data_IF_682552104161
#
_entry.id   IF_682552104161
#
_cell.length_a   1.000
_cell.length_b   1.000
_cell.length_c   1.000
_cell.angle_alpha   90.00
_cell.angle_beta   90.00
_cell.angle_gamma   90.00
#
_symmetry.space_group_name_H-M   'P 1'
#
loop_
_entity.id
_entity.type
_entity.pdbx_description
1 polymer ?
#
# COMPACT_ATOMS: atom_id res chain seq x y z
N UNK A 1 14.48 61.42 43.69
CA UNK A 1 15.00 61.20 42.07
C UNK A 1 14.27 59.88 42.31
N UNK A 2 13.04 59.65 41.87
CA UNK A 2 12.98 57.84 41.62
C UNK A 2 12.70 57.05 40.53
N UNK A 3 13.70 56.76 40.07
CA UNK A 3 13.94 55.94 38.95
C UNK A 3 12.89 54.99 38.74
N UNK A 4 11.90 55.07 37.88
CA UNK A 4 10.37 53.90 37.07
C UNK A 4 11.41 53.17 35.98
N UNK A 5 11.45 52.01 36.47
CA UNK A 5 12.01 50.91 35.80
C UNK A 5 10.76 50.14 35.02
N UNK A 6 10.54 50.64 33.45
CA UNK A 6 9.72 49.96 32.58
C UNK A 6 9.83 48.89 32.08
N UNK A 7 9.39 47.61 32.78
CA UNK A 7 9.71 46.26 32.74
C UNK A 7 8.75 46.26 31.11
N UNK A 8 9.60 45.74 30.27
CA UNK A 8 8.84 45.68 28.75
C UNK A 8 8.15 44.43 28.97
N UNK A 9 6.95 43.90 28.62
CA UNK A 9 6.56 42.40 28.25
C UNK A 9 6.36 42.07 27.33
N UNK A 10 7.24 41.12 26.39
CA UNK A 10 7.62 40.96 25.58
C UNK A 10 6.40 39.52 24.97
N UNK A 11 5.38 40.40 24.44
CA UNK A 11 4.54 39.39 24.30
C UNK A 11 5.23 37.98 23.63
N UNK A 12 5.46 36.56 23.14
CA UNK A 12 5.68 35.30 22.67
C UNK A 12 4.36 34.98 21.89
N UNK A 13 4.55 35.83 20.61
CA UNK A 13 3.09 35.24 19.82
C UNK A 13 3.71 33.79 19.40
N UNK A 14 3.08 32.75 19.24
CA UNK A 14 3.11 31.27 19.64
C UNK A 14 2.36 31.37 18.02
N UNK A 15 2.98 31.30 16.96
CA UNK A 15 2.16 31.15 15.71
C UNK A 15 2.18 29.22 15.75
N UNK A 16 0.92 28.98 15.90
CA UNK A 16 0.30 27.71 15.91
C UNK A 16 0.42 27.92 14.43
N UNK A 17 1.41 26.63 13.98
CA UNK A 17 1.13 26.39 12.29
C UNK A 17 0.36 25.30 12.64
N UNK A 18 -1.08 25.36 12.26
CA UNK A 18 -1.78 24.59 11.86
C UNK A 18 -1.27 23.63 10.32
N UNK A 19 -0.44 22.93 10.68
CA UNK A 19 0.05 22.06 9.29
C UNK A 19 -1.67 21.86 8.73
N UNK A 20 -2.14 22.50 7.81
CA UNK A 20 -3.20 22.22 7.00
C UNK A 20 -2.27 20.87 5.86
N UNK A 21 -3.08 19.59 6.21
CA UNK A 21 -3.01 18.47 5.78
C UNK A 21 -3.44 18.95 4.20
N UNK A 22 -2.38 19.23 3.00
CA UNK A 22 -2.82 19.53 2.11
C UNK A 22 -3.11 18.05 1.34
N UNK A 23 -4.77 18.07 1.03
CA UNK A 23 -4.91 16.84 0.01
C UNK A 23 -4.58 16.98 -1.26
N UNK A 24 -4.10 15.86 -1.70
CA UNK A 24 -3.73 15.61 -3.06
C UNK A 24 -5.26 16.26 -4.28
N UNK A 25 -4.01 17.53 -4.85
CA UNK A 25 -4.69 17.88 -5.99
C UNK A 25 -5.45 17.27 -7.12
N UNK A 26 -6.49 17.96 -7.35
CA UNK A 26 -7.18 17.35 -8.81
C UNK A 26 -8.21 16.55 -8.53
N UNK A 27 -8.13 15.24 -9.18
CA UNK A 27 -9.29 13.94 -9.12
C UNK A 27 -8.60 12.73 -8.13
N UNK A 28 -7.94 12.57 -7.48
CA UNK A 28 -7.14 11.50 -6.34
C UNK A 28 -8.22 10.41 -5.92
N UNK A 29 -9.42 10.03 -6.57
CA UNK A 29 -10.72 9.60 -6.68
C UNK A 29 -9.78 7.68 -6.60
N UNK A 30 -9.45 6.97 -5.97
CA UNK A 30 -9.29 5.40 -5.82
C UNK A 30 -9.58 5.01 -5.25
N UNK A 31 -9.42 3.37 -4.72
CA UNK A 31 -10.00 2.26 -3.92
C UNK A 31 -8.77 1.87 -4.05
N UNK A 32 -8.29 1.00 -3.01
CA UNK A 32 -7.18 -0.14 -3.50
C UNK A 32 -5.67 0.20 -4.58
N UNK A 33 -5.03 1.50 -3.87
CA UNK A 33 -3.77 2.19 -4.62
C UNK A 33 -3.23 1.31 -4.62
N UNK A 34 -2.40 0.46 -5.83
CA UNK A 34 -1.19 0.17 -5.58
C UNK A 34 0.07 0.83 -5.14
N UNK A 35 1.55 0.10 -4.64
CA UNK A 35 2.16 1.24 -4.89
C UNK A 35 2.57 2.42 -5.91
N UNK A 36 3.01 3.47 -5.91
CA UNK A 36 3.36 4.68 -6.88
C UNK A 36 4.62 4.31 -7.52
N UNK A 37 4.46 3.87 -8.39
CA UNK A 37 5.63 3.37 -9.21
C UNK A 37 5.95 4.70 -10.66
N UNK A 38 7.13 5.23 -10.46
CA UNK A 38 7.49 5.94 -11.59
C UNK A 38 7.90 5.82 -13.05
N UNK A 39 7.01 5.84 -14.51
CA UNK A 39 7.70 5.50 -15.01
C UNK A 39 7.50 7.11 -16.07
N UNK A 40 8.66 7.22 -16.89
CA UNK A 40 8.84 8.11 -18.15
C UNK A 40 8.47 9.66 -17.07
N UNK A 41 9.06 10.03 -16.17
CA UNK A 41 9.28 11.10 -15.88
C UNK A 41 7.44 11.47 -14.97
N UNK A 42 6.82 10.83 -15.14
CA UNK A 42 4.81 10.74 -14.29
C UNK A 42 5.07 8.93 -13.31
N UNK A 43 3.94 9.30 -12.43
CA UNK A 43 3.65 8.63 -11.25
C UNK A 43 2.18 7.63 -11.97
N UNK A 44 2.42 6.66 -11.44
CA UNK A 44 1.42 5.64 -11.41
C UNK A 44 0.93 5.17 -10.90
N UNK A 45 -0.49 4.68 -10.30
CA UNK A 45 -0.55 4.16 -9.02
C UNK A 45 -2.37 3.22 -9.96
N UNK A 46 -2.41 1.87 -9.59
CA UNK A 46 -3.57 1.38 -9.92
C UNK A 46 -4.35 1.13 -9.04
N UNK A 47 -5.76 1.24 -9.22
CA UNK A 47 -6.46 0.72 -8.16
C UNK A 47 -7.65 -0.38 -8.35
N UNK A 48 -8.64 -1.15 -7.58
CA UNK A 48 -9.65 -1.86 -7.50
C UNK A 48 -10.31 -1.20 -9.43
N UNK A 49 -10.58 -2.62 -9.98
CA UNK A 49 -11.46 -2.58 -10.92
C UNK A 49 -10.76 -2.34 -12.72
N UNK A 50 -9.05 -2.53 -12.17
CA UNK A 50 -8.15 -1.94 -13.52
C UNK A 50 -7.99 -0.72 -13.97
N UNK A 51 -8.52 0.40 -13.42
CA UNK A 51 -8.09 2.00 -13.62
C UNK A 51 -7.18 2.68 -12.37
N UNK A 52 -6.76 3.35 -12.56
CA UNK A 52 -5.78 4.03 -11.67
C UNK A 52 -5.55 5.46 -12.27
N UNK A 53 -4.58 6.05 -11.31
CA UNK A 53 -4.35 7.65 -11.63
C UNK A 53 -2.87 8.07 -11.72
N UNK A 54 -3.03 8.64 -12.90
CA UNK A 54 -1.78 9.28 -13.25
C UNK A 54 -1.48 10.76 -12.70
N UNK A 55 0.24 10.96 -12.29
CA UNK A 55 0.42 12.61 -11.70
C UNK A 55 2.13 12.86 -12.68
N UNK A 56 2.02 14.28 -13.28
CA UNK A 56 3.51 14.39 -13.08
C UNK A 56 3.76 14.96 -12.08
N UNK A 57 4.07 15.45 -11.22
CA UNK A 57 4.35 15.89 -10.13
C UNK A 57 4.55 15.25 -9.25
N UNK A 58 3.66 13.98 -8.68
CA UNK A 58 3.42 13.16 -7.54
C UNK A 58 2.65 13.85 -6.42
N UNK A 59 1.90 14.43 -6.68
CA UNK A 59 0.95 15.65 -6.37
C UNK A 59 -0.44 16.04 -6.49
N UNK A 60 -0.42 16.23 -8.00
CA UNK A 60 -1.67 16.58 -8.78
C UNK A 60 -1.97 15.43 -9.37
N UNK A 61 -3.52 14.60 -8.97
CA UNK A 61 -3.94 13.63 -9.56
C UNK A 61 -5.34 13.53 -10.69
N UNK A 62 -4.70 12.00 -11.55
CA UNK A 62 -6.43 12.44 -12.51
C UNK A 62 -6.13 10.63 -12.51
N UNK A 63 -7.17 10.32 -13.57
CA UNK A 63 -7.43 9.24 -13.52
C UNK A 63 -6.94 9.10 -15.39
N UNK A 64 -6.52 7.57 -15.29
CA UNK A 64 -6.05 8.01 -17.01
C UNK A 64 -4.95 6.59 -16.94
N UNK A 65 -4.44 6.58 -15.39
CA UNK A 65 -3.94 4.63 -15.53
C UNK A 65 -4.68 3.82 -15.55
N UNK A 66 -4.49 2.76 -16.49
CA UNK A 66 -4.85 1.74 -17.17
C UNK A 66 -4.18 0.33 -16.77
N UNK A 67 -4.78 -0.71 -16.68
CA UNK A 67 -4.15 -2.34 -16.23
C UNK A 67 -5.19 -3.29 -17.12
N UNK A 68 -4.49 -4.58 -17.82
CA UNK A 68 -5.82 -5.46 -17.82
C UNK A 68 -6.09 -6.07 -16.76
N UNK A 69 -7.30 -6.82 -17.06
CA UNK A 69 -7.53 -8.13 -16.13
C UNK A 69 -8.56 -7.94 -15.44
N UNK A 70 -9.09 -6.03 -14.79
CA UNK A 70 -9.48 -5.95 -14.04
C UNK A 70 -9.11 -6.48 -12.86
N UNK A 71 -10.40 -6.69 -11.70
CA UNK A 71 -9.88 -7.30 -10.61
C UNK A 71 -9.74 -6.77 -9.55
N UNK A 72 -8.79 -6.75 -8.38
CA UNK A 72 -8.68 -6.02 -7.13
C UNK A 72 -7.46 -5.42 -6.77
N UNK A 73 -7.69 -4.84 -5.73
CA UNK A 73 -6.30 -4.82 -4.76
C UNK A 73 -4.84 -4.64 -5.41
N UNK A 74 -4.57 -3.90 -6.40
CA UNK A 74 -3.46 -4.25 -7.24
C UNK A 74 -1.90 -3.86 -6.49
N UNK A 75 -0.78 -4.43 -7.23
CA UNK A 75 0.49 -3.66 -6.50
C UNK A 75 1.16 -3.88 -7.81
N UNK A 76 2.18 -2.61 -7.99
CA UNK A 76 2.87 -2.26 -9.08
C UNK A 76 4.34 -2.53 -8.30
N UNK A 77 5.02 -3.01 -9.09
CA UNK A 77 6.95 -2.53 -8.87
C UNK A 77 7.62 -2.43 -10.11
N UNK A 78 8.86 -1.57 -10.32
CA UNK A 78 9.51 -1.52 -11.50
C UNK A 78 11.04 -2.60 -11.02
N UNK A 79 11.03 -3.52 -11.61
CA UNK A 79 11.98 -4.32 -11.82
C UNK A 79 12.61 -4.38 -13.13
N UNK A 80 14.26 -3.57 -13.09
CA UNK A 80 14.83 -3.44 -14.11
C UNK A 80 14.58 -2.52 -15.01
N UNK A 81 13.94 -2.80 -16.07
CA UNK A 81 13.73 -1.74 -17.20
C UNK A 81 12.12 -2.23 -17.72
N UNK A 82 11.38 -2.99 -16.59
CA UNK A 82 10.13 -3.51 -16.49
C UNK A 82 9.37 -3.17 -15.21
N UNK A 83 7.92 -3.27 -16.01
CA UNK A 83 7.23 -3.21 -14.31
C UNK A 83 6.75 -4.43 -14.21
N UNK A 84 6.46 -5.16 -13.28
CA UNK A 84 5.62 -6.07 -12.39
C UNK A 84 4.40 -5.41 -11.80
N UNK A 85 3.13 -5.79 -12.38
CA UNK A 85 2.09 -5.74 -11.98
C UNK A 85 1.27 -7.09 -11.35
N UNK A 86 0.78 -6.96 -10.38
CA UNK A 86 0.13 -8.05 -9.36
C UNK A 86 -1.26 -7.64 -9.00
N UNK A 87 -2.21 -9.02 -8.90
CA UNK A 87 -3.89 -8.32 -8.77
C UNK A 87 -4.16 -8.95 -8.31
N UNK A 88 -5.36 -9.18 -7.17
CA UNK A 88 -6.75 -10.14 -7.40
C UNK A 88 -8.01 -10.09 -8.47
N UNK A 89 -7.44 -11.29 -9.05
CA UNK A 89 -8.61 -11.92 -10.14
C UNK A 89 -9.99 -13.06 -9.16
N UNK A 90 -11.08 -12.78 -9.51
CA UNK A 90 -12.20 -13.68 -9.09
C UNK A 90 -11.93 -13.93 -7.46
N UNK A 91 -13.46 -14.11 -6.80
CA UNK A 91 -13.19 -14.59 -5.48
C UNK A 91 -13.06 -13.59 -4.33
N UNK A 92 -13.36 -13.80 -3.14
CA UNK A 92 -12.77 -12.76 -1.57
C UNK A 92 -14.41 -12.28 -2.12
N UNK A 93 -14.68 -11.35 -2.00
CA UNK A 93 -15.94 -10.46 -1.27
C UNK A 93 -15.86 -10.39 0.15
N UNK A 94 -16.78 -9.88 0.82
CA UNK A 94 -16.83 -9.36 2.01
C UNK A 94 -17.09 -11.11 2.89
N UNK A 95 -17.26 -12.27 2.40
CA UNK A 95 -18.29 -13.81 2.46
C UNK A 95 -17.00 -14.13 3.00
N UNK A 96 -15.78 -13.88 2.51
CA UNK A 96 -14.16 -15.09 2.62
C UNK A 96 -14.34 -15.86 1.64
N UNK A 97 -14.50 -15.64 0.27
CA UNK A 97 -14.50 -16.79 -0.96
C UNK A 97 -13.05 -17.12 -0.93
N UNK A 98 -13.31 -18.79 -0.81
CA UNK A 98 -12.02 -19.57 -1.90
C UNK A 98 -12.04 -19.78 -2.92
N UNK A 99 -12.24 -18.73 -3.82
CA UNK A 99 -11.60 -18.92 -5.58
C UNK A 99 -10.83 -17.47 -6.03
N UNK A 100 -10.13 -16.70 -4.71
CA UNK A 100 -9.58 -15.84 -5.20
C UNK A 100 -8.29 -16.53 -5.78
N UNK A 101 -7.43 -15.94 -6.96
CA UNK A 101 -6.28 -16.30 -7.72
C UNK A 101 -5.26 -14.70 -7.91
N UNK A 102 -4.46 -14.98 -7.71
CA UNK A 102 -3.61 -13.46 -8.06
C UNK A 102 -2.72 -13.98 -8.94
N UNK A 103 -2.86 -12.51 -9.90
CA UNK A 103 -2.00 -12.93 -11.00
C UNK A 103 -0.97 -11.70 -11.53
N UNK A 104 0.48 -12.16 -12.09
CA UNK A 104 1.22 -11.48 -12.59
C UNK A 104 1.31 -10.91 -13.90
N UNK A 105 1.78 -10.08 -14.33
CA UNK A 105 1.59 -9.48 -15.70
C UNK A 105 2.97 -8.14 -15.43
N UNK A 106 3.81 -8.69 -16.80
CA UNK A 106 4.86 -7.56 -17.10
C UNK A 106 4.45 -6.50 -17.93
N UNK A 107 4.73 -5.26 -18.14
CA UNK A 107 5.15 -4.26 -19.49
C UNK A 107 6.16 -3.49 -18.71
N UNK A 108 6.56 -2.69 -20.17
CA UNK A 108 7.37 -2.44 -20.34
C UNK A 108 7.51 -0.61 -20.20
N UNK A 109 6.18 -0.29 -20.24
CA UNK A 109 5.85 0.75 -19.81
C UNK A 109 4.61 0.94 -18.86
N UNK A 110 4.32 1.87 -18.33
CA UNK A 110 2.71 2.35 -17.63
C UNK A 110 1.76 3.59 -18.82
N UNK A 111 2.69 3.62 -19.66
CA UNK A 111 1.75 5.28 -20.06
C UNK A 111 0.84 4.39 -21.35
N UNK A 112 -0.25 4.66 -20.97
CA UNK A 112 -1.37 4.01 -21.97
C UNK A 112 -0.97 4.61 -23.41
N UNK A 113 -0.63 5.69 -23.79
CA UNK A 113 -0.87 6.21 -25.30
C UNK A 113 0.61 5.90 -25.83
N UNK A 114 1.61 4.79 -25.46
CA UNK A 114 2.80 4.42 -25.53
C UNK A 114 2.45 3.28 -26.70
N UNK A 115 3.40 3.17 -27.66
CA UNK A 115 3.21 2.05 -28.54
C UNK A 115 3.69 0.53 -28.04
N UNK A 116 4.37 0.64 -27.09
CA UNK A 116 4.94 -0.62 -26.06
C UNK A 116 4.14 -0.54 -25.23
N UNK A 117 2.87 0.00 -24.70
CA UNK A 117 1.99 -0.26 -24.03
C UNK A 117 1.05 -1.68 -23.99
N UNK A 118 2.13 -3.21 -23.73
CA UNK A 118 1.44 -4.28 -23.87
C UNK A 118 1.93 -4.84 -22.60
N UNK A 119 0.99 -5.50 -22.27
CA UNK A 119 1.20 -6.64 -20.72
C UNK A 119 1.70 -8.04 -21.32
N UNK A 120 1.99 -8.63 -20.53
CA UNK A 120 2.04 -10.02 -20.79
C UNK A 120 0.91 -11.15 -20.34
N UNK A 121 0.58 -12.38 -21.35
CA UNK A 121 -0.60 -12.71 -20.49
C UNK A 121 -0.61 -13.02 -18.75
N UNK A 122 -1.96 -13.41 -18.12
CA UNK A 122 -1.55 -13.13 -16.75
C UNK A 122 -0.92 -14.80 -16.23
N UNK A 123 0.00 -14.83 -15.64
CA UNK A 123 0.18 -15.92 -14.55
C UNK A 123 -0.30 -15.92 -13.17
N UNK A 124 -0.75 -16.97 -13.22
CA UNK A 124 -1.38 -17.09 -11.55
C UNK A 124 0.16 -17.78 -10.73
N UNK A 125 -0.22 -16.75 -9.59
CA UNK A 125 1.17 -17.07 -8.77
C UNK A 125 0.68 -17.43 -7.04
N UNK A 126 -0.66 -17.28 -6.96
CA UNK A 126 -1.37 -17.89 -5.95
C UNK A 126 -2.84 -18.30 -6.22
N UNK A 127 -3.47 -19.02 -5.77
CA UNK A 127 -4.75 -19.49 -5.57
C UNK A 127 -5.55 -19.99 -4.29
N UNK A 128 -6.41 -19.85 -3.65
CA UNK A 128 -7.62 -19.89 -2.98
C UNK A 128 -8.26 -21.58 -3.29
N UNK A 129 -8.32 -21.53 -4.30
CA UNK A 129 -8.95 -23.13 -4.95
C UNK A 129 -8.33 -24.25 -4.63
N UNK A 130 -6.86 -24.05 -4.92
CA UNK A 130 -6.18 -25.26 -4.98
C UNK A 130 -4.71 -25.31 -4.22
N UNK A 131 -4.30 -23.84 -3.86
CA UNK A 131 -3.03 -24.16 -3.14
C UNK A 131 -2.86 -23.85 -1.86
N UNK A 132 -3.66 -22.87 -1.23
CA UNK A 132 -4.08 -22.21 0.12
C UNK A 132 -5.60 -22.37 0.22
N UNK A 133 -5.08 -22.51 2.07
CA UNK A 133 -6.70 -22.43 2.57
C UNK A 133 -6.86 -20.65 3.60
N UNK A 134 -6.35 -20.18 2.26
CA UNK A 134 -6.90 -18.69 2.81
C UNK A 134 -7.20 -17.69 1.47
N UNK A 135 -7.63 -16.43 1.58
CA UNK A 135 -8.00 -15.87 -0.22
C UNK A 135 -6.83 -15.13 -0.24
N UNK A 136 -6.52 -15.43 -1.54
CA UNK A 136 -5.81 -15.33 -2.46
C UNK A 136 -5.84 -13.95 -3.00
N UNK A 137 -6.05 -12.67 -2.11
CA UNK A 137 -6.44 -11.13 -2.30
C UNK A 137 -5.10 -10.69 -1.65
N UNK A 138 -5.25 -9.03 -2.03
CA UNK A 138 -4.62 -8.00 -1.87
C UNK A 138 -2.80 -8.21 -1.67
N UNK A 139 -2.92 -8.57 -2.88
CA UNK A 139 -0.77 -9.26 -3.08
C UNK A 139 0.17 -7.40 -2.51
N UNK A 140 0.76 -7.30 -1.98
CA UNK A 140 2.54 -6.95 -1.96
C UNK A 140 3.49 -7.32 -2.32
N UNK A 141 4.12 -6.70 -2.77
CA UNK A 141 5.50 -6.66 -3.42
C UNK A 141 6.66 -6.20 -2.60
N UNK A 142 7.81 -6.95 -2.43
CA UNK A 142 8.86 -6.48 -1.83
C UNK A 142 10.01 -7.46 -3.21
N UNK A 143 11.01 -6.70 -3.79
CA UNK A 143 12.24 -6.97 -4.05
C UNK A 143 13.08 -6.59 -2.54
N UNK A 144 13.53 -7.61 -2.16
CA UNK A 144 14.25 -7.26 -1.04
C UNK A 144 16.01 -7.00 -1.62
N UNK A 145 16.48 -5.77 -0.79
CA UNK A 145 17.65 -5.21 -1.38
C UNK A 145 18.75 -6.05 -0.56
N UNK A 146 18.92 -6.65 0.33
CA UNK A 146 19.93 -7.18 0.62
C UNK A 146 20.10 -8.53 -0.05
N UNK A 147 19.33 -9.69 -1.06
CA UNK A 147 19.89 -10.88 -1.40
C UNK A 147 18.95 -10.66 -2.92
N UNK A 148 17.73 -10.06 -3.49
CA UNK A 148 17.66 -9.60 -4.69
C UNK A 148 16.33 -10.56 -4.98
N UNK A 149 16.06 -11.15 -3.52
CA UNK A 149 14.50 -12.05 -3.76
C UNK A 149 13.49 -11.29 -3.81
N UNK A 150 12.49 -11.73 -4.40
CA UNK A 150 11.29 -11.09 -4.80
C UNK A 150 10.17 -11.87 -3.59
N UNK A 151 9.56 -11.03 -3.22
CA UNK A 151 8.55 -11.32 -2.00
C UNK A 151 7.53 -10.41 -2.08
N UNK A 152 6.26 -11.72 -2.14
CA UNK A 152 4.91 -11.56 -1.84
C UNK A 152 4.13 -11.35 -1.31
N UNK A 153 3.43 -10.68 -0.53
CA UNK A 153 2.74 -11.12 0.72
C UNK A 153 1.52 -11.21 0.27
N UNK A 154 0.26 -11.89 0.99
CA UNK A 154 -1.63 -11.51 -0.02
C UNK A 154 -2.03 -12.15 1.71
N UNK A 155 -3.25 -12.00 1.60
CA UNK A 155 -4.48 -12.98 1.99
C UNK A 155 -5.16 -11.73 2.95
N UNK A 156 -6.31 -12.23 3.87
CA UNK A 156 -7.44 -11.23 4.57
C UNK A 156 -7.54 -11.75 6.14
N UNK A 157 -8.65 -11.19 6.62
CA UNK A 157 -8.89 -11.97 8.12
C UNK A 157 -9.34 -13.27 7.74
N UNK A 158 -10.04 -13.97 6.71
CA UNK A 158 -10.74 -14.84 6.76
C UNK A 158 -9.66 -15.98 6.91
N UNK A 159 -8.18 -15.76 7.27
CA UNK A 159 -7.37 -16.65 6.94
C UNK A 159 -5.99 -15.96 7.61
N UNK A 160 -4.87 -16.69 6.85
CA UNK A 160 -3.26 -16.41 7.18
C UNK A 160 -3.15 -14.97 6.27
N UNK A 161 -2.17 -13.90 6.73
CA UNK A 161 -1.39 -13.22 5.86
C UNK A 161 -0.02 -14.46 5.40
N UNK A 162 -0.09 -14.65 3.97
CA UNK A 162 1.00 -15.17 3.45
C UNK A 162 2.11 -14.45 2.54
N UNK A 163 3.28 -14.92 2.81
CA UNK A 163 4.44 -14.15 1.93
C UNK A 163 5.03 -15.67 1.09
N UNK A 164 4.90 -15.70 -0.28
CA UNK A 164 5.64 -16.37 -1.08
C UNK A 164 6.64 -15.61 -1.73
N UNK A 165 7.70 -16.43 -2.47
CA UNK A 165 9.14 -16.32 -3.17
C UNK A 165 8.76 -16.56 -4.40
N UNK A 166 8.48 -15.26 -5.30
CA UNK A 166 8.62 -14.94 -6.78
C UNK A 166 9.77 -14.98 -7.25
N UNK A 167 9.88 -15.20 -8.78
CA UNK A 167 11.29 -15.31 -9.29
C UNK A 167 11.22 -13.46 -10.39
N UNK A 168 11.75 -13.19 -9.54
CA UNK A 168 12.28 -11.43 -10.31
C UNK A 168 11.95 -11.46 -11.33
N UNK A 169 12.90 -12.06 -12.45
CA UNK A 169 12.52 -12.41 -13.97
C UNK A 169 11.39 -12.40 -14.67
N UNK A 170 10.42 -13.71 -14.27
CA UNK A 170 9.47 -14.18 -15.07
C UNK A 170 8.09 -13.43 -13.92
N UNK A 171 8.38 -13.23 -12.52
CA UNK A 171 7.29 -13.15 -12.00
C UNK A 171 6.18 -14.36 -11.81
N UNK A 172 6.80 -15.60 -12.10
CA UNK A 172 6.46 -16.75 -11.52
C UNK A 172 6.93 -17.17 -10.02
N UNK A 173 5.61 -17.62 -9.07
CA UNK A 173 5.97 -18.20 -7.76
C UNK A 173 7.22 -19.10 -8.57
N UNK A 174 8.42 -19.31 -7.19
CA UNK A 174 9.36 -20.18 -7.38
C UNK A 174 8.65 -21.45 -7.23
N UNK A 175 9.34 -22.61 -8.08
CA UNK A 175 8.90 -24.13 -7.60
C UNK A 175 9.39 -24.47 -6.68
N UNK A 176 8.43 -25.52 -5.53
CA UNK A 176 8.47 -25.90 -4.44
C UNK A 176 8.33 -24.76 -3.49
N UNK A 177 8.42 -23.69 -3.84
CA UNK A 177 8.12 -22.71 -2.76
C UNK A 177 6.87 -22.89 -1.80
N UNK A 178 6.76 -22.89 -0.36
CA UNK A 178 5.72 -22.86 0.58
C UNK A 178 5.47 -21.74 0.97
N UNK A 179 4.14 -21.12 0.56
CA UNK A 179 3.68 -20.35 1.88
C UNK A 179 4.16 -19.97 3.14
N UNK A 180 3.89 -18.98 3.39
CA UNK A 180 4.65 -19.00 5.14
C UNK A 180 3.62 -17.87 6.00
N UNK A 181 3.16 -18.08 6.68
CA UNK A 181 2.28 -17.05 7.46
C UNK A 181 3.30 -16.38 8.55
N UNK A 182 2.51 -14.89 8.09
CA UNK A 182 3.09 -13.89 8.64
C UNK A 182 2.69 -13.01 9.35
N UNK A 183 0.90 -13.03 9.53
CA UNK A 183 -0.12 -12.25 10.15
C UNK A 183 -1.59 -12.70 10.31
N UNK A 184 -1.90 -12.22 10.93
CA UNK A 184 -3.53 -12.64 10.96
C UNK A 184 -4.35 -11.35 11.62
N UNK A 185 -5.51 -11.06 11.46
CA UNK A 185 -6.03 -9.84 11.94
C UNK A 185 -6.15 -9.23 10.63
N UNK A 186 -5.37 -9.23 9.77
CA UNK A 186 -5.64 -7.84 8.47
C UNK A 186 -5.88 -7.86 7.05
N UNK A 187 -5.11 -7.01 6.11
CA UNK A 187 -5.50 -7.46 5.49
C UNK A 187 -4.43 -6.40 4.73
N UNK A 188 -4.46 -6.29 2.56
CA UNK A 188 -4.08 -5.49 2.24
C UNK A 188 -2.46 -4.92 2.78
N UNK A 189 -1.69 -6.44 2.79
CA UNK A 189 -0.24 -5.98 3.73
C UNK A 189 0.84 -5.85 2.49
N UNK A 190 1.77 -4.58 2.95
CA UNK A 190 2.84 -4.91 2.01
C UNK A 190 4.30 -4.27 2.84
N UNK A 191 5.04 -5.13 2.41
CA UNK A 191 6.52 -5.06 3.29
C UNK A 191 7.42 -4.06 3.00
N UNK A 192 8.32 -3.62 4.08
CA UNK A 192 9.43 -2.73 3.54
C UNK A 192 10.56 -3.13 4.31
N UNK A 193 12.03 -2.56 3.35
CA UNK A 193 12.82 -3.18 4.02
C UNK A 193 13.65 -1.68 4.65
N UNK A 194 13.88 -1.12 5.95
CA UNK A 194 14.84 0.02 6.22
C UNK A 194 16.10 -0.32 7.45
N UNK A 195 17.24 -0.16 7.59
CA UNK A 195 17.59 0.19 8.44
C UNK A 195 18.01 -1.34 9.33
N UNK A 196 18.40 -2.83 8.16
CA UNK A 196 18.30 -3.95 8.59
C UNK A 196 17.00 -4.42 9.42
N UNK A 197 15.42 -3.89 9.16
CA UNK A 197 14.81 -3.98 9.71
C UNK A 197 13.33 -4.30 8.31
N UNK A 198 12.43 -5.64 8.37
CA UNK A 198 11.52 -5.92 7.45
C UNK A 198 10.36 -5.26 8.08
N UNK A 199 9.52 -4.64 7.85
CA UNK A 199 8.71 -4.07 8.56
C UNK A 199 7.11 -4.80 7.46
N UNK A 200 6.22 -5.34 7.98
CA UNK A 200 4.89 -6.09 7.62
C UNK A 200 3.74 -5.00 7.99
N UNK A 201 3.56 -3.93 6.97
CA UNK A 201 2.28 -3.47 7.28
C UNK A 201 0.84 -3.37 6.78
N UNK A 202 -0.03 -3.74 7.36
CA UNK A 202 -1.39 -4.08 6.94
C UNK A 202 -2.64 -3.84 7.66
N UNK A 203 -3.71 -3.25 7.27
CA UNK A 203 -4.70 -2.35 6.97
C UNK A 203 -5.90 -3.66 7.60
N UNK A 204 -6.04 -3.13 9.33
CA UNK A 204 -7.14 -3.36 10.00
C UNK A 204 -8.41 -2.85 10.23
N UNK A 205 -8.97 -3.02 10.82
CA UNK A 205 -10.54 -2.70 10.86
C UNK A 205 -11.68 -3.38 9.30
N UNK A 206 -12.49 -1.98 9.42
CA UNK A 206 -14.04 -2.39 8.10
C UNK A 206 -13.29 -1.64 7.07
N UNK A 207 -13.96 -2.64 6.03
CA UNK A 207 -13.86 -2.39 4.54
C UNK A 207 -14.69 -1.59 3.90
N UNK A 208 -14.69 -1.11 2.79
CA UNK A 208 -15.71 -1.09 2.40
C UNK A 208 -17.48 -0.32 2.82
N UNK A 209 -17.50 0.78 3.88
CA UNK A 209 -18.34 1.23 4.87
C UNK A 209 -18.17 2.55 4.29
N UNK A 210 -17.12 2.90 3.70
CA UNK A 210 -17.54 4.58 3.32
C UNK A 210 -17.35 5.59 5.16
N UNK A 211 -18.14 6.20 5.03
CA UNK A 211 -17.84 6.71 6.53
C UNK A 211 -17.91 6.79 7.68
N UNK A 212 -18.27 5.23 7.58
CA UNK A 212 -18.47 4.69 9.04
C UNK A 212 -17.31 3.95 8.99
N UNK A 213 -15.98 3.69 8.19
CA UNK A 213 -15.18 2.52 8.12
C UNK A 213 -13.79 3.13 9.02
N UNK A 214 -13.35 1.72 10.13
CA UNK A 214 -13.01 1.78 11.04
C UNK A 214 -11.30 1.42 10.60
N UNK A 215 -11.04 1.12 9.22
CA UNK A 215 -9.71 1.14 8.08
C UNK A 215 -8.54 1.83 9.44
N UNK A 216 -7.61 1.05 9.46
CA UNK A 216 -6.59 1.93 10.17
C UNK A 216 -5.42 0.75 9.55
N UNK A 217 -4.17 1.21 9.71
CA UNK A 217 -2.57 0.91 9.72
C UNK A 217 -1.63 0.49 10.67
N UNK A 218 -1.82 -0.43 10.60
CA UNK A 218 -0.49 -1.69 11.37
C UNK A 218 0.42 -2.06 11.14
N UNK A 219 1.56 -1.64 12.03
CA UNK A 219 2.65 -2.36 11.87
C UNK A 219 3.44 -3.37 12.71
N UNK A 220 4.03 -4.34 12.50
CA UNK A 220 5.10 -5.61 13.34
C UNK A 220 6.55 -4.97 12.14
N UNK A 221 7.77 -5.40 12.85
CA UNK A 221 8.88 -5.64 12.27
C UNK A 221 9.47 -7.19 12.48
N UNK A 222 10.51 -7.23 11.86
CA UNK A 222 11.72 -8.86 12.03
C UNK A 222 12.62 -8.27 11.73
N UNK A 223 13.84 -9.19 11.95
CA UNK A 223 15.13 -9.25 11.14
C UNK A 223 15.09 -10.18 9.94
N UNK A 224 14.20 -10.51 9.98
CA UNK A 224 13.92 -11.48 8.51
C UNK A 224 12.67 -11.77 7.76
N UNK A 225 12.62 -11.86 6.46
CA UNK A 225 11.63 -11.32 5.39
C UNK A 225 10.59 -12.50 6.02
N UNK A 226 10.66 -13.55 6.76
CA UNK A 226 9.42 -14.38 6.85
C UNK A 226 9.11 -14.28 8.27
N UNK A 227 9.44 -13.35 9.54
CA UNK A 227 8.77 -13.10 10.29
C UNK A 227 10.02 -13.35 11.45
N UNK A 228 9.29 -13.78 12.87
CA UNK A 228 8.37 -13.31 13.37
C UNK A 228 8.26 -11.70 12.78
N UNK A 229 7.12 -11.02 12.62
CA UNK A 229 6.54 -9.77 13.07
C UNK A 229 6.07 -9.26 14.37
N UNK A 230 7.26 -8.90 14.83
CA UNK A 230 6.66 -7.80 16.45
C UNK A 230 6.20 -6.53 16.33
N UNK A 231 5.29 -6.18 16.84
CA UNK A 231 4.98 -4.72 17.29
C UNK A 231 5.47 -4.43 18.34
N UNK A 232 5.72 -2.86 18.73
CA UNK A 232 6.41 -2.18 19.50
C UNK A 232 6.66 -2.78 21.51
N UNK A 233 5.30 -3.88 21.76
CA UNK A 233 4.96 -4.56 23.03
C UNK A 233 5.56 -5.69 22.61
N UNK A 234 6.12 -6.19 21.28
CA UNK A 234 6.73 -7.64 21.69
C UNK A 234 5.78 -8.94 21.12
N UNK A 235 4.53 -8.33 20.83
CA UNK A 235 3.43 -8.81 20.30
C UNK A 235 3.67 -9.28 18.80
N UNK A 236 3.70 -11.00 18.34
CA UNK A 236 3.82 -11.27 17.01
C UNK A 236 2.29 -11.15 16.27
N UNK A 237 2.31 -10.55 14.53
CA UNK A 237 1.54 -10.14 14.08
C UNK A 237 0.89 -11.71 13.93
N UNK A 238 1.20 -13.22 13.95
CA UNK A 238 0.42 -13.89 13.72
C UNK A 238 -0.45 -14.28 15.46
N UNK A 239 -0.58 -13.46 15.97
CA UNK A 239 -1.37 -13.77 17.51
C UNK A 239 -1.82 -12.15 17.32
N UNK A 240 -2.14 -11.51 16.31
CA UNK A 240 -3.22 -10.15 16.35
C UNK A 240 -2.02 -9.32 17.10
N UNK A 241 -0.97 -9.10 17.07
CA UNK A 241 -0.22 -8.24 17.73
C UNK A 241 0.03 -7.01 16.35
N UNK A 242 0.17 -5.71 16.28
CA UNK A 242 0.37 -4.77 15.05
C UNK A 242 0.51 -3.19 15.97
N UNK A 243 1.72 -2.50 15.56
CA UNK A 243 1.42 -0.75 16.55
C UNK A 243 0.59 -0.35 15.51
N UNK A 244 -0.48 0.43 15.82
CA UNK A 244 -1.19 1.31 14.81
C UNK A 244 -0.39 2.72 14.48
N UNK A 245 -0.37 2.77 13.01
CA UNK A 245 0.83 4.20 12.82
C UNK A 245 0.02 4.85 11.97
N UNK A 246 -1.00 4.23 11.50
CA UNK A 246 -2.32 5.53 10.70
C UNK A 246 -3.55 4.95 10.92
N UNK A 247 -4.52 6.41 11.44
CA UNK A 247 -6.27 6.25 11.70
C UNK A 247 -6.85 7.16 10.97
N UNK A 248 -8.01 7.45 11.24
CA UNK A 248 -9.14 8.30 10.60
C UNK A 248 -8.39 9.92 11.36
N UNK A 249 -8.50 10.69 10.99
CA UNK A 249 -7.99 11.92 11.10
C UNK A 249 -8.74 13.25 10.48
N UNK A 250 -10.08 13.89 11.00
CA UNK A 250 -10.08 14.97 11.22
C UNK A 250 -11.56 14.65 9.90
N UNK A 251 -11.70 15.07 8.41
CA UNK A 251 -12.53 14.65 7.56
C UNK A 251 -12.31 13.50 6.87
N UNK A 252 -11.15 12.76 6.87
CA UNK A 252 -10.93 12.04 6.56
C UNK A 252 -10.85 10.49 7.13
N UNK A 253 -11.46 9.49 7.01
CA UNK A 253 -11.55 8.14 7.51
C UNK A 253 -11.38 6.94 6.83
N UNK A 254 -11.19 6.53 7.44
CA UNK A 254 -10.38 4.83 7.39
C UNK A 254 -9.21 4.68 5.98
N UNK A 255 -7.96 5.23 6.43
CA UNK A 255 -7.14 4.82 5.85
C UNK A 255 -6.19 3.27 5.48
N UNK A 256 -6.23 2.75 4.42
CA UNK A 256 -5.87 1.38 4.35
C UNK A 256 -5.24 1.26 3.20
N UNK A 257 -5.12 0.03 2.75
CA UNK A 257 -4.04 -0.55 1.32
C UNK A 257 -3.17 0.10 1.83
N UNK A 258 -1.74 0.07 2.47
CA UNK A 258 -0.55 0.63 2.31
C UNK A 258 0.00 0.32 0.34
N UNK A 259 0.87 1.38 0.53
CA UNK A 259 1.98 1.47 -0.92
C UNK A 259 2.60 2.20 -0.26
N UNK A 260 4.04 2.06 -1.14
CA UNK A 260 5.11 2.97 -1.12
C UNK A 260 5.16 4.16 -2.14
N UNK A 261 6.16 4.87 -2.24
CA UNK A 261 6.69 5.47 -3.31
C UNK A 261 7.72 6.67 -2.58
N UNK A 262 8.70 6.80 -3.43
CA UNK A 262 10.26 7.37 -3.45
C UNK A 262 9.97 8.71 -4.55
N UNK A 263 10.09 9.62 -4.04
CA UNK A 263 10.00 11.03 -5.11
C UNK A 263 11.44 11.05 -4.92
N UNK A 264 11.07 12.03 -6.56
CA UNK A 264 12.35 12.62 -6.61
C UNK A 264 13.44 13.71 -5.95
N UNK A 265 13.02 14.06 -4.38
CA UNK A 265 13.23 14.45 -3.64
C UNK A 265 14.25 13.63 -1.99
N UNK A 266 14.05 12.18 -2.54
CA UNK A 266 14.28 11.36 -1.65
C UNK A 266 13.31 10.92 -0.29
N UNK A 267 12.66 11.61 0.02
CA UNK A 267 12.02 11.68 0.92
C UNK A 267 10.82 10.71 0.49
N UNK A 268 10.99 9.53 1.74
CA UNK A 268 10.45 7.97 1.57
C UNK A 268 9.12 8.57 2.25
N UNK A 269 7.53 8.17 1.13
CA UNK A 269 6.44 8.28 1.62
C UNK A 269 5.54 7.17 1.78
N UNK A 270 4.22 7.14 2.27
CA UNK A 270 3.64 6.16 1.97
C UNK A 270 2.56 6.69 0.98
N UNK A 271 1.78 5.33 0.45
CA UNK A 271 0.27 5.79 -0.64
C UNK A 271 -0.80 4.90 0.54
N UNK A 272 -1.79 5.33 0.66
CA UNK A 272 -3.18 4.47 1.11
C UNK A 272 -4.44 4.79 0.98
N UNK A 273 -5.20 4.26 0.29
CA UNK A 273 -6.75 5.04 0.43
C UNK A 273 -7.11 5.48 1.89
N UNK A 274 -8.30 6.77 1.75
CA UNK A 274 -8.92 6.84 3.02
C UNK A 274 -10.39 6.66 2.29
N UNK A 275 -10.70 5.28 2.95
CA UNK A 275 -12.91 5.00 2.32
C UNK A 275 -13.55 6.22 2.52
N UNK A 276 -13.68 7.03 2.82
CA UNK A 276 -13.98 8.37 3.05
C UNK A 276 -13.06 9.43 3.28
N UNK A 277 -13.44 11.04 2.20
CA UNK A 277 -13.09 12.01 2.32
C UNK A 277 -14.52 12.61 2.40
N UNK A 278 -14.81 13.46 3.62
CA UNK A 278 -16.01 14.03 3.75
C UNK A 278 -15.77 15.37 3.38
N UNK A 279 -15.27 15.86 3.14
CA UNK A 279 -14.43 17.14 1.84
C UNK A 279 -14.89 16.94 0.62
N UNK A 280 -14.77 15.18 -0.05
CA UNK A 280 -15.24 15.17 -1.51
C UNK A 280 -16.24 14.40 -1.57
N UNK A 281 -17.11 14.71 -0.53
CA UNK A 281 -18.47 13.64 -0.79
C UNK A 281 -18.72 12.70 -0.16
N UNK A 282 -17.77 12.18 0.54
CA UNK A 282 -17.54 10.89 1.23
C UNK A 282 -17.19 9.57 0.33
N UNK A 283 -16.16 10.40 -0.56
CA UNK A 283 -15.29 9.50 -1.93
C UNK A 283 -14.26 8.72 -1.37
N UNK A 284 -13.59 7.76 -1.82
CA UNK A 284 -12.61 6.76 -1.46
C UNK A 284 -11.36 7.88 -2.52
N UNK A 285 -10.35 8.50 -1.59
CA UNK A 285 -9.23 9.19 -2.08
C UNK A 285 -8.00 8.71 -2.22
N UNK A 286 -7.08 8.96 -2.41
CA UNK A 286 -5.40 8.60 -2.58
C UNK A 286 -4.89 9.38 -1.34
N UNK A 287 -4.05 9.20 -0.23
CA UNK A 287 -3.77 9.60 0.76
C UNK A 287 -2.12 9.52 0.75
N UNK A 288 -1.59 10.49 0.20
CA UNK A 288 0.08 10.49 0.35
C UNK A 288 0.85 11.07 2.05
N UNK A 289 1.68 10.23 2.41
CA UNK A 289 2.06 10.93 3.57
C UNK A 289 3.51 10.13 4.28
N UNK A 290 4.57 11.32 4.77
CA UNK A 290 5.97 11.04 5.14
C UNK A 290 5.57 9.95 5.90
N UNK A 291 6.82 8.83 5.62
CA UNK A 291 7.29 7.92 6.00
C UNK A 291 8.44 8.47 7.15
N UNK A 292 8.24 8.72 8.60
CA UNK A 292 9.36 9.10 9.44
C UNK A 292 9.35 7.66 10.80
N UNK A 293 11.27 7.09 10.92
CA UNK A 293 11.62 6.16 11.13
C UNK A 293 12.23 6.75 12.40
#
# INVERSE_FOLDING_TARGET
>A
MKKNKIVGAAALLSLLLTGTVIAQVGKPFIHDPSTIVECEGKYYTFGTGGGGLISEDGWTWYGGAVRPGGGAAPDAMKIGDRYLVVYGSTGGGLGGGHDGKLNTMWTKTLDPKSPDFKFTEPNVVASSENMEDCDAIDPGLLLDPTDGRLWMSYGTYFGFIRLVELDPKTGKRVEGNKAINIGIDCEATDLMYQDGWYYLLGTHGTCCDGANSTYNIVVGRSRKVTGPYLDNMGRDMLEGGGKMVLAASGRVTGPGHFGRIILADGVQKMSCHYEADLDQSGRSVLGIRPLLW
#
